data_IF_975550975794
#
_entry.id   IF_975550975794
#
_cell.length_a   1.000
_cell.length_b   1.000
_cell.length_c   1.000
_cell.angle_alpha   90.00
_cell.angle_beta   90.00
_cell.angle_gamma   90.00
#
_symmetry.space_group_name_H-M   'P 1'
#
loop_
_entity.id
_entity.type
_entity.pdbx_description
1 polymer ?
#
# COMPACT_ATOMS: atom_id res chain seq x y z
N UNK A 1 -19.38 -33.04 -63.47
CA UNK A 1 -20.47 -33.65 -63.60
C UNK A 1 -21.48 -33.32 -62.19
N UNK A 2 -22.11 -31.82 -62.34
CA UNK A 2 -23.33 -32.25 -62.62
C UNK A 2 -23.70 -31.94 -60.53
N UNK A 3 -25.04 -31.48 -59.98
CA UNK A 3 -25.71 -30.38 -60.62
C UNK A 3 -26.18 -29.24 -59.85
N UNK A 4 -26.38 -28.09 -59.72
CA UNK A 4 -27.61 -26.33 -59.85
C UNK A 4 -28.28 -26.93 -58.49
N UNK A 5 -29.21 -25.93 -58.38
CA UNK A 5 -28.94 -24.65 -59.05
C UNK A 5 -29.63 -23.30 -58.21
N UNK A 6 -29.05 -22.28 -58.37
CA UNK A 6 -29.56 -20.87 -58.07
C UNK A 6 -31.24 -20.59 -57.95
N UNK A 7 -31.97 -19.37 -58.30
CA UNK A 7 -31.72 -17.88 -57.88
C UNK A 7 -32.07 -16.95 -57.08
N UNK A 8 -31.81 -15.80 -56.70
CA UNK A 8 -32.55 -14.52 -56.82
C UNK A 8 -33.06 -14.20 -55.24
N UNK A 9 -33.34 -13.20 -54.68
CA UNK A 9 -32.58 -11.27 -55.13
C UNK A 9 -32.78 -11.20 -54.02
N UNK A 10 -32.54 -9.55 -53.76
CA UNK A 10 -32.13 -8.00 -53.03
C UNK A 10 -33.57 -7.61 -52.62
N UNK A 11 -33.76 -6.87 -51.88
CA UNK A 11 -32.64 -5.48 -50.97
C UNK A 11 -33.31 -5.75 -49.68
N UNK A 12 -32.22 -4.71 -49.00
CA UNK A 12 -32.27 -4.40 -47.66
C UNK A 12 -33.13 -3.09 -47.13
N UNK A 13 -33.33 -2.71 -45.88
CA UNK A 13 -34.32 -2.21 -45.26
C UNK A 13 -35.31 -1.77 -45.07
N UNK A 14 -36.27 -1.90 -43.49
CA UNK A 14 -35.99 -1.09 -42.08
C UNK A 14 -36.53 -1.79 -41.51
N UNK A 15 -36.32 -1.36 -39.82
CA UNK A 15 -36.47 -2.23 -38.59
C UNK A 15 -37.84 -0.98 -38.19
N UNK A 16 -38.08 -1.77 -37.57
CA UNK A 16 -39.54 -0.92 -36.40
C UNK A 16 -39.39 -1.86 -35.33
N UNK A 17 -39.72 -0.99 -34.20
CA UNK A 17 -39.73 -1.69 -32.68
C UNK A 17 -40.41 -2.60 -32.16
N UNK A 18 -39.81 -3.01 -30.81
CA UNK A 18 -40.97 -3.06 -29.64
C UNK A 18 -40.65 -4.80 -28.89
N UNK A 19 -39.73 -4.72 -28.10
CA UNK A 19 -40.08 -5.34 -26.86
C UNK A 19 -38.72 -5.45 -26.09
N UNK A 20 -38.74 -4.48 -24.63
CA UNK A 20 -38.08 -4.85 -23.49
C UNK A 20 -36.96 -6.49 -22.93
N UNK A 21 -35.79 -5.94 -23.28
CA UNK A 21 -34.70 -6.31 -22.32
C UNK A 21 -33.66 -5.01 -21.54
N UNK A 22 -34.50 -4.95 -20.29
CA UNK A 22 -33.22 -4.14 -19.86
C UNK A 22 -31.61 -4.49 -19.39
N UNK A 23 -30.90 -3.97 -20.00
CA UNK A 23 -30.01 -4.65 -19.41
C UNK A 23 -28.41 -3.59 -18.98
N UNK A 24 -28.41 -3.21 -17.65
CA UNK A 24 -27.09 -2.62 -17.13
C UNK A 24 -26.12 -1.39 -17.62
N UNK A 25 -26.47 -0.99 -18.83
CA UNK A 25 -26.13 0.20 -19.51
C UNK A 25 -26.82 1.78 -19.89
N UNK A 26 -27.86 2.19 -18.85
CA UNK A 26 -28.51 2.83 -18.90
C UNK A 26 -28.22 3.82 -17.32
N UNK A 27 -27.76 3.55 -16.36
CA UNK A 27 -27.47 4.60 -15.74
C UNK A 27 -25.97 4.94 -15.18
N UNK A 28 -25.40 5.41 -16.34
CA UNK A 28 -24.34 6.28 -16.47
C UNK A 28 -24.58 7.58 -17.82
N UNK A 29 -25.31 8.60 -17.66
CA UNK A 29 -25.64 9.62 -17.81
C UNK A 29 -26.42 10.62 -17.55
N UNK A 30 -25.87 11.14 -16.68
CA UNK A 30 -25.67 12.56 -16.49
C UNK A 30 -25.57 13.61 -15.16
N UNK A 31 -24.47 14.27 -15.14
CA UNK A 31 -24.48 15.72 -14.06
C UNK A 31 -23.64 15.47 -13.15
N UNK A 32 -22.13 16.05 -13.32
CA UNK A 32 -21.47 17.24 -12.81
C UNK A 32 -20.17 16.75 -11.48
N UNK A 33 -19.52 16.33 -12.03
CA UNK A 33 -18.18 17.51 -11.57
C UNK A 33 -16.84 16.36 -12.11
N UNK A 34 -15.79 17.78 -13.19
CA UNK A 34 -14.63 17.37 -13.57
C UNK A 34 -13.93 17.83 -12.37
N UNK A 35 -13.68 16.63 -11.24
CA UNK A 35 -12.23 16.75 -10.70
C UNK A 35 -11.32 15.54 -11.05
N UNK A 36 -9.97 16.39 -11.54
CA UNK A 36 -9.08 14.99 -11.48
C UNK A 36 -8.83 14.60 -10.63
N UNK A 37 -9.41 12.97 -9.70
CA UNK A 37 -8.66 12.41 -8.92
C UNK A 37 -7.85 11.60 -9.59
N UNK A 38 -6.62 11.98 -8.52
CA UNK A 38 -5.67 10.72 -9.50
C UNK A 38 -5.96 8.96 -9.13
N UNK A 39 -6.05 8.88 -9.82
CA UNK A 39 -6.25 7.63 -10.50
C UNK A 39 -5.70 6.33 -9.60
N UNK A 40 -5.84 5.68 -8.32
CA UNK A 40 -4.87 4.95 -7.72
C UNK A 40 -5.18 3.55 -8.60
N UNK A 41 -4.18 2.69 -9.81
CA UNK A 41 -4.25 1.53 -10.30
C UNK A 41 -5.00 0.90 -9.62
N UNK A 42 -4.60 0.43 -8.33
CA UNK A 42 -4.86 -0.47 -7.32
C UNK A 42 -6.00 -0.86 -6.46
N UNK A 43 -6.38 -2.16 -6.05
CA UNK A 43 -8.12 -2.58 -5.98
C UNK A 43 -8.35 -1.89 -4.56
N UNK A 44 -8.42 -0.60 -4.31
CA UNK A 44 -9.25 0.52 -3.38
C UNK A 44 -10.37 0.07 -3.14
N UNK A 45 -11.50 -0.02 -4.54
CA UNK A 45 -12.63 -0.30 -4.96
C UNK A 45 -13.36 -1.66 -4.02
N UNK A 46 -12.26 -2.81 -3.32
CA UNK A 46 -13.40 -3.82 -2.89
C UNK A 46 -12.90 -3.20 -0.99
N UNK A 47 -12.19 -2.93 -0.80
CA UNK A 47 -12.01 -1.86 0.27
C UNK A 47 -13.25 -0.78 1.08
N UNK A 48 -14.17 -0.53 0.35
CA UNK A 48 -15.54 -0.29 -0.10
C UNK A 48 -16.50 -1.17 -0.39
N UNK A 49 -16.13 -2.42 -0.68
CA UNK A 49 -17.41 -3.70 -0.57
C UNK A 49 -17.68 -3.70 0.69
N UNK A 50 -17.84 -3.07 1.88
CA UNK A 50 -18.34 -3.43 2.73
C UNK A 50 -19.67 -3.57 2.66
N UNK A 51 -20.23 -4.65 3.06
CA UNK A 51 -21.77 -5.49 2.80
C UNK A 51 -22.68 -4.32 3.15
N UNK A 52 -23.58 -3.77 2.35
CA UNK A 52 -24.92 -2.61 2.88
C UNK A 52 -25.87 -2.84 3.69
N UNK A 53 -25.26 -3.09 4.70
CA UNK A 53 -26.26 -3.19 6.27
C UNK A 53 -24.86 -2.11 7.50
N UNK A 54 -24.69 -1.32 6.22
CA UNK A 54 -24.15 -0.03 7.50
C UNK A 54 -25.54 0.45 8.10
N UNK A 55 -26.37 -0.16 9.61
CA UNK A 55 -27.01 0.46 9.68
C UNK A 55 -27.13 2.18 9.89
N UNK A 56 -28.17 2.94 8.89
CA UNK A 56 -27.66 4.57 8.95
C UNK A 56 -27.34 4.75 10.15
N UNK A 57 -26.28 5.04 11.01
CA UNK A 57 -25.74 6.21 12.04
C UNK A 57 -26.17 7.59 11.76
N UNK A 58 -27.09 8.01 11.68
CA UNK A 58 -27.61 9.03 11.76
C UNK A 58 -26.73 10.38 12.08
N UNK A 59 -25.11 10.06 11.41
CA UNK A 59 -24.10 11.51 11.63
C UNK A 59 -24.43 11.34 9.95
N UNK A 60 -24.24 12.59 9.61
CA UNK A 60 -24.43 13.01 8.03
C UNK A 60 -22.32 13.28 7.64
N UNK A 61 -21.60 12.08 8.34
CA UNK A 61 -19.96 11.74 8.22
C UNK A 61 -19.53 13.18 8.62
N UNK A 62 -18.74 13.84 8.03
CA UNK A 62 -17.63 14.60 8.69
C UNK A 62 -17.82 16.13 7.62
N UNK A 63 -19.16 16.05 6.51
CA UNK A 63 -19.35 16.71 5.74
C UNK A 63 -18.50 16.73 4.32
N UNK A 64 -18.42 17.78 3.26
CA UNK A 64 -18.09 18.11 2.47
C UNK A 64 -16.75 18.22 2.43
N UNK A 65 -15.68 17.53 1.92
CA UNK A 65 -14.23 18.13 1.40
C UNK A 65 -14.03 19.24 1.28
N UNK A 66 -13.62 20.48 1.57
CA UNK A 66 -12.90 21.83 1.05
C UNK A 66 -11.37 21.38 0.12
N UNK A 67 -11.66 22.65 -0.70
CA UNK A 67 -10.32 22.36 -1.83
C UNK A 67 -9.32 22.91 -0.56
N UNK A 68 -8.17 22.36 -0.51
CA UNK A 68 -6.89 22.67 0.04
C UNK A 68 -6.36 23.78 -0.92
N UNK A 69 -6.43 25.21 -0.60
CA UNK A 69 -5.19 25.71 -0.53
C UNK A 69 -3.99 25.86 -1.64
N UNK A 70 -3.28 24.75 -1.03
CA UNK A 70 -1.78 24.41 -1.03
C UNK A 70 -1.40 23.04 -2.24
N UNK A 71 -3.00 22.61 -2.56
CA UNK A 71 -3.53 21.61 -3.38
C UNK A 71 -2.83 20.24 -3.00
N UNK A 72 -2.48 20.04 -1.32
CA UNK A 72 -2.26 18.97 -1.11
C UNK A 72 -3.21 17.81 -0.83
N UNK A 73 -4.00 18.25 0.63
CA UNK A 73 -5.15 17.31 0.64
C UNK A 73 -6.46 18.03 1.16
N UNK A 74 -7.08 18.23 0.34
CA UNK A 74 -8.80 18.13 0.33
C UNK A 74 -9.39 17.66 2.05
N UNK A 75 -9.67 18.86 2.79
CA UNK A 75 -10.31 17.93 4.01
C UNK A 75 -12.09 18.46 4.47
N UNK A 76 -12.41 17.75 4.96
CA UNK A 76 -13.28 18.15 5.65
C UNK A 76 -13.25 19.73 6.45
N UNK A 77 -14.44 20.48 6.85
CA UNK A 77 -14.50 21.79 7.61
C UNK A 77 -14.20 21.70 8.98
N UNK A 78 -12.67 22.44 9.45
CA UNK A 78 -12.12 22.24 10.47
C UNK A 78 -11.12 21.51 10.87
N UNK A 79 -11.12 20.07 9.80
CA UNK A 79 -9.93 19.15 9.89
C UNK A 79 -8.56 19.46 9.41
N UNK A 80 -6.96 20.13 9.87
CA UNK A 80 -6.24 20.01 9.67
C UNK A 80 -5.57 18.67 8.67
N UNK A 81 -3.82 19.39 8.40
CA UNK A 81 -2.92 18.46 8.27
C UNK A 81 -1.85 18.98 8.66
N UNK A 82 -0.48 18.38 9.41
CA UNK A 82 0.39 18.83 8.72
C UNK A 82 1.56 17.98 7.94
N UNK A 83 2.34 18.06 7.41
CA UNK A 83 3.60 17.78 6.57
C UNK A 83 4.57 17.27 7.65
N UNK A 84 5.00 15.69 7.73
CA UNK A 84 5.53 15.27 8.62
C UNK A 84 7.63 15.49 7.87
N UNK A 85 7.09 14.84 6.60
CA UNK A 85 8.53 15.13 5.92
C UNK A 85 7.81 14.98 4.40
N UNK A 86 9.24 15.49 3.58
CA UNK A 86 8.79 15.16 1.77
C UNK A 86 9.91 14.79 1.51
N UNK A 87 9.77 13.55 0.34
CA UNK A 87 10.83 12.90 -0.85
C UNK A 87 11.63 13.99 -1.32
N UNK A 88 12.88 13.27 -0.68
CA UNK A 88 14.14 13.92 -1.52
C UNK A 88 14.76 15.36 -0.22
N UNK A 89 13.75 15.34 0.85
CA UNK A 89 14.34 16.22 1.97
C UNK A 89 15.11 15.92 2.74
N UNK A 90 16.66 16.48 3.14
CA UNK A 90 17.06 15.44 3.99
C UNK A 90 16.51 15.13 5.24
N UNK A 91 16.72 13.85 5.71
CA UNK A 91 16.71 13.13 6.53
C UNK A 91 17.06 14.09 7.73
N UNK A 92 15.98 14.24 9.28
CA UNK A 92 17.45 14.58 9.82
C UNK A 92 18.11 14.16 10.92
N UNK A 93 17.91 12.86 10.61
CA UNK A 93 19.32 12.35 11.69
C UNK A 93 21.57 12.72 10.16
N UNK A 94 20.59 12.86 9.31
CA UNK A 94 21.77 13.22 8.14
C UNK A 94 22.29 11.82 6.95
N UNK A 95 21.98 10.93 7.61
CA UNK A 95 21.65 9.27 6.43
C UNK A 95 21.52 9.76 5.41
N UNK A 96 21.00 11.06 4.78
CA UNK A 96 20.70 10.89 2.84
C UNK A 96 18.93 11.94 3.07
N UNK A 97 18.64 11.98 1.59
CA UNK A 97 17.31 12.21 1.52
C UNK A 97 16.07 11.08 2.04
N UNK A 98 15.11 11.85 2.18
CA UNK A 98 14.13 11.16 2.64
C UNK A 98 13.73 10.20 1.39
N UNK A 99 13.50 8.86 1.60
CA UNK A 99 13.11 8.27 0.33
C UNK A 99 12.01 8.36 -0.30
N UNK A 100 11.89 7.44 -1.75
CA UNK A 100 10.39 8.23 -2.36
C UNK A 100 9.14 7.07 -1.65
N UNK A 101 8.45 7.06 -2.74
CA UNK A 101 7.52 5.56 -2.79
C UNK A 101 6.68 5.38 -0.81
N UNK A 102 6.39 6.65 -0.28
CA UNK A 102 6.23 6.33 0.80
C UNK A 102 4.98 5.35 0.74
N UNK A 103 4.43 4.26 1.60
CA UNK A 103 3.50 3.44 1.55
C UNK A 103 2.98 3.15 3.16
N UNK A 104 2.68 1.46 3.41
CA UNK A 104 2.37 1.37 4.39
C UNK A 104 3.15 1.44 6.08
N UNK A 105 2.26 2.40 7.09
CA UNK A 105 2.87 2.88 8.18
C UNK A 105 1.96 2.64 9.63
N UNK A 106 2.70 2.23 10.64
CA UNK A 106 2.50 2.30 11.93
C UNK A 106 2.45 3.47 12.79
N UNK A 107 1.96 3.84 13.84
CA UNK A 107 2.09 4.60 14.70
C UNK A 107 2.17 3.99 16.17
N UNK A 108 3.32 4.13 16.85
CA UNK A 108 3.93 3.56 18.16
C UNK A 108 3.84 4.32 19.48
N UNK A 109 3.50 4.13 20.28
CA UNK A 109 3.43 4.71 21.44
C UNK A 109 4.94 5.08 22.26
N UNK A 110 5.79 6.04 22.55
CA UNK A 110 6.98 6.54 22.62
C UNK A 110 6.54 7.17 24.54
N UNK A 111 7.85 7.30 24.87
CA UNK A 111 7.91 7.72 26.02
C UNK A 111 7.48 9.64 26.05
N UNK A 112 6.83 10.16 27.70
CA UNK A 112 6.33 11.29 27.56
C UNK A 112 5.43 11.94 26.38
N UNK A 113 4.57 11.30 25.72
CA UNK A 113 3.51 11.75 24.93
C UNK A 113 4.18 12.04 23.37
N UNK A 114 5.76 10.77 23.11
CA UNK A 114 6.19 10.63 21.95
C UNK A 114 5.13 9.56 21.39
N UNK A 115 5.31 9.75 19.79
CA UNK A 115 5.07 8.90 19.03
C UNK A 115 6.01 8.28 18.23
N UNK A 116 6.55 7.44 17.82
CA UNK A 116 7.36 6.55 16.84
C UNK A 116 6.49 6.10 16.02
N UNK A 117 6.85 7.23 14.53
CA UNK A 117 5.72 6.56 13.30
C UNK A 117 7.18 5.85 12.41
N UNK A 118 7.02 4.47 12.20
CA UNK A 118 7.27 3.34 11.12
C UNK A 118 6.82 3.54 9.67
N UNK A 119 7.13 4.39 8.45
CA UNK A 119 6.83 4.63 7.45
C UNK A 119 7.53 3.29 6.54
N UNK A 120 6.93 2.50 5.68
CA UNK A 120 7.68 1.71 4.33
C UNK A 120 7.84 3.01 3.36
N UNK A 121 8.97 2.40 2.28
CA UNK A 121 9.27 2.71 1.35
C UNK A 121 9.26 1.84 -0.02
N UNK A 122 7.99 1.96 -0.81
CA UNK A 122 7.63 0.67 -1.99
C UNK A 122 8.80 1.48 -3.41
N UNK A 123 9.47 1.00 -2.65
CA UNK A 123 10.82 1.27 -4.39
C UNK A 123 11.27 -0.17 -4.72
N UNK A 124 10.49 0.20 -6.13
CA UNK A 124 10.52 -1.18 -6.56
C UNK A 124 12.47 -0.92 -7.35
N UNK A 125 12.87 -1.15 -8.52
CA UNK A 125 14.55 -0.90 -9.09
C UNK A 125 14.74 0.45 -9.61
N UNK A 126 13.44 0.88 -10.14
CA UNK A 126 13.23 1.84 -10.79
C UNK A 126 13.54 3.54 -9.85
N UNK A 127 13.12 2.85 -8.13
CA UNK A 127 12.96 3.68 -7.26
C UNK A 127 13.31 5.03 -7.27
N UNK A 128 13.24 6.11 -7.76
CA UNK A 128 13.81 7.37 -7.62
C UNK A 128 15.15 7.83 -6.59
N UNK A 129 14.44 7.48 -5.13
CA UNK A 129 15.24 8.29 -4.11
C UNK A 129 15.24 6.61 -3.29
N UNK A 130 16.45 6.10 -3.42
CA UNK A 130 16.38 5.01 -2.49
C UNK A 130 16.34 5.07 -0.68
N UNK A 131 16.46 3.94 0.25
CA UNK A 131 16.19 4.05 1.16
C UNK A 131 17.90 4.35 1.52
N UNK A 132 18.20 5.20 2.25
CA UNK A 132 19.79 4.79 2.45
C UNK A 132 20.32 3.89 3.31
N UNK A 133 21.91 2.99 2.49
CA UNK A 133 22.16 2.00 3.20
C UNK A 133 23.17 2.62 4.71
N UNK A 134 22.74 1.68 5.88
CA UNK A 134 23.10 2.15 6.72
C UNK A 134 23.43 1.14 7.76
N UNK A 135 24.89 0.69 8.29
CA UNK A 135 25.87 -0.37 8.57
C UNK A 135 24.63 -1.08 9.51
N UNK A 136 24.27 -2.35 9.62
CA UNK A 136 23.52 -2.86 10.42
C UNK A 136 22.55 -2.93 10.71
N UNK A 137 21.62 -1.82 9.57
CA UNK A 137 20.17 -2.02 9.09
C UNK A 137 19.99 -2.05 7.75
N UNK A 138 21.03 -2.60 6.75
CA UNK A 138 20.72 -2.88 5.26
C UNK A 138 21.43 -4.72 5.11
N UNK A 139 19.60 -5.27 4.58
CA UNK A 139 19.60 -6.01 4.10
C UNK A 139 20.38 -6.32 2.67
N UNK A 140 19.79 -6.31 1.58
CA UNK A 140 20.60 -6.28 0.47
C UNK A 140 21.12 -4.84 0.13
N UNK A 141 22.11 -4.65 -0.32
CA UNK A 141 22.80 -3.17 -0.86
C UNK A 141 22.41 -2.84 -1.74
N UNK A 142 21.68 -3.76 -2.71
CA UNK A 142 20.81 -3.46 -4.15
C UNK A 142 19.36 -3.05 -3.97
N UNK A 143 19.15 -3.77 -2.76
CA UNK A 143 17.78 -3.01 -2.73
C UNK A 143 17.28 -1.53 -1.90
N UNK A 144 16.37 -1.18 -2.85
CA UNK A 144 15.81 0.17 -2.65
C UNK A 144 14.85 0.57 -1.87
N UNK A 145 13.91 -0.68 -1.44
CA UNK A 145 12.90 -0.35 -0.09
C UNK A 145 13.50 -0.74 1.14
N UNK A 146 12.95 0.23 2.20
CA UNK A 146 12.83 0.01 3.78
C UNK A 146 11.80 0.61 3.68
N UNK A 147 12.28 0.65 5.55
CA UNK A 147 11.42 1.99 6.39
C UNK A 147 12.83 3.29 6.62
N UNK A 148 11.72 4.11 7.07
CA UNK A 148 12.47 5.39 7.62
C UNK A 148 10.99 5.19 9.20
N UNK A 149 12.02 5.39 10.07
CA UNK A 149 11.32 5.82 12.00
C UNK A 149 11.33 7.58 12.01
N UNK A 150 9.85 8.03 12.43
CA UNK A 150 10.31 9.28 12.99
C UNK A 150 9.88 9.72 13.93
N UNK A 151 10.24 10.27 14.84
CA UNK A 151 10.01 10.49 16.45
C UNK A 151 9.08 11.67 16.62
N UNK A 152 8.03 12.12 16.71
CA UNK A 152 6.97 13.19 17.04
C UNK A 152 6.67 13.15 18.46
N UNK A 153 6.51 14.33 18.73
CA UNK A 153 6.63 15.10 20.02
C UNK A 153 5.03 15.22 20.63
N UNK A 154 4.35 15.47 21.50
CA UNK A 154 3.07 15.43 21.71
C UNK A 154 2.13 16.25 21.34
N UNK A 155 2.99 16.84 20.36
CA UNK A 155 2.20 18.10 19.64
C UNK A 155 2.29 17.69 17.98
N UNK A 156 2.71 16.66 17.65
CA UNK A 156 2.88 15.68 16.39
C UNK A 156 4.09 16.66 15.61
N UNK A 157 4.84 17.25 16.38
CA UNK A 157 6.37 17.97 15.58
C UNK A 157 7.15 16.99 15.23
N UNK A 158 7.67 16.63 14.06
CA UNK A 158 9.16 15.91 14.27
C UNK A 158 10.25 16.22 15.01
N UNK A 159 10.53 15.36 15.97
CA UNK A 159 11.90 15.47 16.68
C UNK A 159 13.21 14.93 16.11
N UNK A 160 12.95 13.69 15.51
CA UNK A 160 13.88 12.73 14.77
C UNK A 160 13.32 12.51 13.26
N UNK A 161 14.16 11.30 12.32
CA UNK A 161 13.57 11.00 11.24
C UNK A 161 14.63 10.70 10.90
N UNK A 162 14.88 9.52 10.53
CA UNK A 162 16.19 8.38 10.45
C UNK A 162 15.60 7.16 9.30
N UNK A 163 16.56 6.39 9.29
CA UNK A 163 16.70 5.35 8.60
C UNK A 163 16.08 4.16 10.08
N UNK A 164 14.94 2.94 9.23
CA UNK A 164 14.97 1.66 10.50
C UNK A 164 15.41 0.61 9.73
N UNK A 165 14.94 0.56 8.45
CA UNK A 165 15.70 -0.61 7.77
C UNK A 165 15.69 -0.27 6.30
N UNK A 166 17.02 -0.59 5.38
CA UNK A 166 17.10 -0.13 3.96
C UNK A 166 17.46 -1.60 3.46
N UNK A 167 17.56 -1.96 1.99
CA UNK A 167 17.95 -2.87 1.28
C UNK A 167 16.97 -4.23 1.29
N UNK A 168 15.69 -3.86 1.57
CA UNK A 168 14.48 -4.72 1.25
C UNK A 168 14.29 -3.99 0.04
N UNK A 169 13.11 -4.75 -0.59
CA UNK A 169 12.50 -4.72 -1.85
C UNK A 169 11.13 -4.62 -1.99
N UNK A 170 10.64 -3.02 -1.99
CA UNK A 170 8.72 -3.13 -2.56
C UNK A 170 7.96 -2.85 -1.35
N UNK A 171 8.95 -2.41 -0.25
CA UNK A 171 7.76 -2.42 1.24
C UNK A 171 6.49 -1.55 1.14
N UNK A 172 5.72 -2.66 0.86
CA UNK A 172 4.10 -2.16 0.47
C UNK A 172 3.40 -1.55 1.90
N UNK A 173 2.55 -2.57 2.40
CA UNK A 173 2.11 -2.42 3.55
C UNK A 173 2.22 -3.49 4.91
N UNK A 174 1.92 -3.81 5.76
CA UNK A 174 2.02 -4.65 6.71
C UNK A 174 1.25 -4.68 8.04
N UNK A 175 1.91 -4.77 9.31
CA UNK A 175 1.24 -4.72 9.92
C UNK A 175 1.54 -4.33 11.78
N UNK A 176 1.05 -3.80 12.65
CA UNK A 176 1.73 -3.55 13.67
C UNK A 176 1.78 -4.95 15.07
N UNK A 177 2.66 -5.05 15.41
CA UNK A 177 2.75 -6.60 16.61
C UNK A 177 2.25 -5.69 18.11
N UNK A 178 1.85 -6.54 18.87
CA UNK A 178 1.45 -6.28 20.20
C UNK A 178 2.49 -5.83 20.92
N UNK A 179 3.95 -6.02 20.87
CA UNK A 179 5.10 -5.43 21.44
C UNK A 179 5.56 -4.45 21.10
N UNK A 180 4.61 -3.69 20.10
CA UNK A 180 4.86 -2.13 19.80
C UNK A 180 6.05 -2.08 18.53
N UNK A 181 6.41 -2.68 17.34
CA UNK A 181 7.12 -2.95 16.41
C UNK A 181 6.36 -3.09 15.43
N UNK A 182 6.93 -2.60 14.57
CA UNK A 182 6.01 -2.94 12.90
C UNK A 182 6.46 -4.02 11.74
N UNK A 183 5.77 -4.73 11.44
CA UNK A 183 6.02 -6.01 10.63
C UNK A 183 5.77 -5.09 9.28
N UNK A 184 6.99 -4.80 8.41
CA UNK A 184 7.36 -4.56 6.86
C UNK A 184 7.24 -5.62 6.32
N UNK A 185 6.60 -5.91 5.20
CA UNK A 185 6.13 -6.67 3.91
C UNK A 185 6.47 -6.82 2.70
N UNK A 186 7.64 -7.29 2.22
CA UNK A 186 7.94 -6.91 0.47
C UNK A 186 6.78 -7.69 0.10
N UNK A 187 6.35 -6.74 -1.13
CA UNK A 187 5.43 -7.36 -2.13
C UNK A 187 6.55 -7.89 -3.40
N UNK A 188 7.17 -8.69 -3.22
CA UNK A 188 8.17 -8.99 -4.64
C UNK A 188 8.18 -10.82 -3.88
N UNK A 189 8.57 -11.25 -5.25
CA UNK A 189 9.27 -12.69 -5.54
C UNK A 189 10.46 -12.72 -5.79
N UNK A 190 11.01 -11.81 -6.27
CA UNK A 190 12.86 -11.85 -6.76
C UNK A 190 13.17 -12.62 -5.79
N UNK A 191 14.14 -13.41 -6.64
CA UNK A 191 15.37 -13.56 -5.88
C UNK A 191 16.92 -13.19 -6.60
N UNK A 192 17.94 -13.71 -5.61
CA UNK A 192 18.86 -12.81 -6.09
C UNK A 192 19.45 -13.16 -7.48
N UNK A 193 19.70 -12.49 -8.45
CA UNK A 193 19.92 -12.06 -9.47
C UNK A 193 18.90 -11.73 -10.65
N UNK A 194 17.68 -11.32 -10.06
CA UNK A 194 16.61 -10.69 -10.85
C UNK A 194 16.54 -9.10 -9.89
N UNK A 195 16.56 -8.33 -11.16
CA UNK A 195 16.88 -7.22 -11.17
C UNK A 195 17.55 -6.17 -10.12
N UNK A 196 19.04 -6.90 -10.26
CA UNK A 196 20.02 -6.14 -9.32
C UNK A 196 20.19 -7.08 -8.09
N UNK A 197 19.47 -7.64 -7.70
CA UNK A 197 19.83 -7.87 -6.03
C UNK A 197 20.50 -8.98 -5.93
N UNK A 198 21.46 -9.15 -4.72
CA UNK A 198 22.60 -9.88 -4.45
C UNK A 198 22.08 -11.03 -3.80
N UNK A 199 20.50 -10.79 -2.93
CA UNK A 199 19.58 -12.20 -1.82
C UNK A 199 18.14 -12.01 -2.65
N UNK A 200 17.81 -13.05 -2.10
CA UNK A 200 16.15 -13.11 -2.25
C UNK A 200 15.15 -12.39 -1.37
N UNK A 201 14.35 -12.11 -1.80
CA UNK A 201 13.47 -10.72 -1.37
C UNK A 201 11.91 -11.94 -0.98
N UNK A 202 10.72 -10.89 -0.59
CA UNK A 202 9.74 -11.25 -0.90
C UNK A 202 9.71 -12.07 0.51
N UNK A 203 10.05 -11.11 1.62
CA UNK A 203 10.18 -11.85 2.98
C UNK A 203 9.70 -10.53 3.89
N UNK A 204 9.11 -10.89 5.51
CA UNK A 204 8.38 -9.83 6.43
C UNK A 204 9.65 -9.56 6.87
N UNK A 205 10.08 -8.37 7.29
CA UNK A 205 10.85 -7.88 8.20
C UNK A 205 10.43 -7.20 9.59
N UNK A 206 10.62 -7.33 10.72
CA UNK A 206 10.57 -6.63 12.09
C UNK A 206 11.76 -5.28 12.04
N UNK A 207 10.75 -4.40 12.51
CA UNK A 207 11.19 -3.02 12.59
C UNK A 207 10.89 -2.24 13.61
N UNK A 208 11.46 -1.93 15.00
CA UNK A 208 11.67 -1.10 16.12
C UNK A 208 11.71 0.31 15.69
N UNK A 209 10.72 1.07 16.09
CA UNK A 209 10.25 2.21 15.10
C UNK A 209 10.95 2.54 16.52
N UNK A 210 11.25 2.58 17.74
CA UNK A 210 12.06 3.24 18.49
C UNK A 210 13.62 3.60 18.57
N UNK A 211 14.19 2.02 18.32
CA UNK A 211 15.81 1.72 18.10
C UNK A 211 15.83 0.35 17.70
N UNK A 212 15.86 0.69 16.01
CA UNK A 212 15.91 -0.32 15.06
C UNK A 212 17.15 -1.08 14.89
N UNK A 213 18.17 -0.39 15.58
CA UNK A 213 19.38 -1.73 16.03
C UNK A 213 18.91 -2.99 16.95
N UNK A 214 17.68 -3.02 17.54
CA UNK A 214 16.94 -3.83 18.26
C UNK A 214 16.49 -5.10 17.30
N UNK A 215 16.00 -4.78 16.53
CA UNK A 215 15.53 -5.96 15.00
C UNK A 215 16.02 -6.43 14.42
N UNK A 216 17.26 -4.78 13.81
CA UNK A 216 18.25 -5.00 12.41
C UNK A 216 17.51 -5.53 11.39
N UNK A 217 18.09 -5.83 9.92
CA UNK A 217 17.83 -6.04 8.66
C UNK A 217 17.49 -7.99 8.89
N UNK A 218 16.76 -8.76 9.34
CA UNK A 218 16.83 -10.27 9.60
C UNK A 218 15.26 -10.73 8.31
N UNK A 219 15.47 -11.32 7.54
CA UNK A 219 14.11 -11.08 7.08
C UNK A 219 13.74 -12.68 8.11
N UNK A 220 11.88 -12.88 8.13
CA UNK A 220 11.27 -13.28 9.70
C UNK A 220 11.12 -14.99 8.17
N UNK A 221 12.11 -15.65 7.75
CA UNK A 221 11.50 -16.84 6.48
C UNK A 221 10.64 -17.53 6.99
N UNK A 222 10.54 -17.73 8.11
CA UNK A 222 9.63 -18.78 8.80
C UNK A 222 8.08 -18.23 8.79
N UNK A 223 7.83 -16.97 8.16
CA UNK A 223 6.54 -16.48 7.62
C UNK A 223 6.44 -16.76 6.08
N UNK A 224 7.27 -17.46 5.69
CA UNK A 224 6.88 -17.58 3.81
C UNK A 224 7.94 -16.98 3.03
N UNK A 225 7.66 -17.41 1.85
CA UNK A 225 8.51 -16.03 0.79
C UNK A 225 7.05 -16.00 -0.37
N UNK A 226 6.49 -14.83 -0.39
CA UNK A 226 5.95 -14.48 -1.54
C UNK A 226 5.59 -12.86 -2.03
N UNK A 227 4.51 -12.31 -2.06
CA UNK A 227 4.07 -10.55 -2.38
C UNK A 227 3.03 -10.41 -1.28
N UNK A 228 4.13 -10.32 -0.34
CA UNK A 228 3.37 -9.62 1.14
C UNK A 228 2.95 -8.39 1.01
N UNK A 229 1.28 -8.31 0.77
CA UNK A 229 0.97 -6.78 1.15
C UNK A 229 0.74 -6.37 2.54
N UNK A 230 -0.09 -7.28 3.35
CA UNK A 230 -0.09 -6.82 4.78
C UNK A 230 0.05 -8.17 5.91
N UNK A 231 -0.10 -7.80 7.09
CA UNK A 231 -0.31 -8.30 8.29
C UNK A 231 -1.46 -8.14 9.28
N UNK A 232 -2.02 -9.31 9.96
CA UNK A 232 -2.62 -9.09 11.58
C UNK A 232 -2.19 -10.01 12.35
N UNK A 233 -1.85 -9.31 13.41
CA UNK A 233 -1.61 -10.33 14.73
C UNK A 233 -2.92 -10.79 15.31
N UNK A 234 -3.14 -11.65 15.82
CA UNK A 234 -3.93 -12.12 17.11
C UNK A 234 -3.14 -11.73 18.21
N UNK A 235 -3.34 -10.83 19.09
CA UNK A 235 -2.61 -10.63 20.17
C UNK A 235 -3.20 -11.97 21.08
N UNK A 236 -3.87 -12.57 21.03
CA UNK A 236 -4.10 -13.82 22.24
C UNK A 236 -3.07 -14.92 21.70
N UNK A 237 -3.28 -15.14 20.85
CA UNK A 237 -3.06 -15.97 20.20
C UNK A 237 -1.40 -16.66 19.42
N UNK A 238 -0.80 -15.02 18.99
CA UNK A 238 0.21 -15.01 18.29
C UNK A 238 -0.05 -15.21 16.70
N UNK A 239 -1.15 -15.60 16.53
CA UNK A 239 -1.61 -15.78 14.82
C UNK A 239 -1.18 -14.37 13.84
N UNK A 240 -0.36 -15.07 13.06
CA UNK A 240 0.00 -14.08 12.40
C UNK A 240 -0.94 -13.91 10.76
N UNK A 241 -1.91 -13.41 10.57
CA UNK A 241 -2.51 -13.44 9.28
C UNK A 241 -1.87 -12.65 7.89
N UNK A 242 -1.55 -13.25 6.98
CA UNK A 242 -1.35 -12.91 5.57
C UNK A 242 -2.11 -12.73 4.71
N UNK A 243 -1.55 -11.46 3.83
CA UNK A 243 -2.54 -11.40 2.50
C UNK A 243 -1.47 -11.72 1.59
N UNK A 244 -1.93 -12.13 0.43
CA UNK A 244 -0.54 -11.91 -0.80
C UNK A 244 -1.14 -11.02 -2.36
N UNK A 245 -0.81 -10.12 -2.80
CA UNK A 245 -1.11 -9.47 -4.09
C UNK A 245 -0.40 -9.90 -5.28
N UNK A 246 -0.53 -10.73 -5.15
CA UNK A 246 -0.25 -11.47 -6.57
C UNK A 246 -0.80 -11.00 -7.71
N UNK A 247 -0.21 -10.04 -8.77
CA UNK A 247 -0.40 -9.31 -9.85
C UNK A 247 -1.00 -10.58 -11.21
N UNK A 248 -0.38 -12.10 -11.10
CA UNK A 248 -0.37 -12.64 -12.19
C UNK A 248 -0.85 -13.96 -11.72
N UNK A 249 -1.60 -14.92 -12.40
CA UNK A 249 -2.37 -15.77 -11.67
C UNK A 249 -1.39 -17.27 -11.49
N UNK A 250 -2.00 -17.98 -10.12
CA UNK A 250 -3.27 -17.91 -9.96
C UNK A 250 -3.79 -17.17 -8.81
N UNK A 251 -3.22 -15.95 -8.79
CA UNK A 251 -3.65 -14.68 -8.14
C UNK A 251 -3.33 -15.05 -6.70
N UNK A 252 -2.83 -14.23 -5.84
CA UNK A 252 -3.03 -14.33 -4.12
C UNK A 252 -3.73 -15.62 -3.62
N UNK A 253 -3.20 -15.85 -2.60
CA UNK A 253 -4.11 -16.70 -1.20
C UNK A 253 -3.81 -15.99 -0.06
N UNK A 254 -4.68 -16.50 1.21
CA UNK A 254 -4.68 -15.99 2.62
C UNK A 254 -4.04 -16.88 3.14
N UNK A 255 -2.61 -16.43 4.26
CA UNK A 255 -2.28 -17.18 4.70
C UNK A 255 -2.68 -16.99 6.47
N UNK A 256 -2.15 -17.63 7.37
CA UNK A 256 -1.79 -17.80 8.61
C UNK A 256 -0.57 -18.53 8.84
N UNK A 257 0.25 -17.48 9.57
CA UNK A 257 1.69 -18.76 10.80
C UNK A 257 1.33 -18.64 11.64
N UNK A 258 1.74 -19.89 12.49
CA UNK A 258 1.39 -20.06 13.59
C UNK A 258 2.56 -19.96 14.47
N UNK A 259 2.97 -19.08 15.40
CA UNK A 259 4.84 -18.94 15.81
C UNK A 259 4.39 -20.12 16.87
N UNK A 260 6.03 -20.76 17.28
CA UNK A 260 6.32 -21.88 17.99
C UNK A 260 6.10 -21.08 19.55
#
# INVERSE_FOLDING_TARGET
MTETGSPSAGPALTPDSGATGSTRRQMLARSGALGVGIAFTGALSELFTGSAAAQALGHDGYGPLVPDPDGLLDLPKGFRYRVLSREGDPLRSGEGPVPSNHDGMAAFRGRRGQVHLVRNHENREAGRVPVPAVDGLTYDPEGKGGCTSLTLDAHGRVRSERVAIAGTAVNCAGGPTPWNTWLTCEETEDKAGTNGYTKDHGFIFEVDGADPRRTGAVPLTAMGRFQHEAVAVDPRRGIVYETEDAFERPFGLFYRFLPN
#
